data_IF_843288183763
#
_entry.id   IF_843288183763
#
_cell.length_a   1.000
_cell.length_b   1.000
_cell.length_c   1.000
_cell.angle_alpha   90.00
_cell.angle_beta   90.00
_cell.angle_gamma   90.00
#
_symmetry.space_group_name_H-M   'P 1'
#
loop_
_entity.id
_entity.type
_entity.pdbx_description
1 polymer ?
#
# COMPACT_ATOMS: atom_id res chain seq x y z
N UNK A 1 -4.73 29.26 -46.09
CA UNK A 1 -6.02 29.81 -45.92
C UNK A 1 -6.83 29.38 -47.42
N UNK A 2 -7.01 28.52 -47.41
CA UNK A 2 -8.12 28.25 -48.58
C UNK A 2 -9.12 28.80 -48.97
N UNK A 3 -9.59 29.88 -50.13
CA UNK A 3 -11.14 30.21 -50.14
C UNK A 3 -12.02 29.26 -51.13
N UNK A 4 -11.48 28.07 -51.10
CA UNK A 4 -12.12 26.93 -51.78
C UNK A 4 -13.28 25.95 -51.13
N UNK A 5 -13.14 25.88 -49.71
CA UNK A 5 -14.09 25.03 -48.81
C UNK A 5 -15.44 25.29 -48.94
N UNK A 6 -15.85 26.26 -49.38
CA UNK A 6 -17.35 27.12 -49.04
C UNK A 6 -18.20 26.82 -50.04
N UNK A 7 -17.60 26.80 -51.48
CA UNK A 7 -18.39 26.75 -53.02
C UNK A 7 -19.38 25.49 -52.83
N UNK A 8 -20.58 25.42 -52.10
CA UNK A 8 -21.79 24.42 -52.18
C UNK A 8 -22.60 24.62 -53.34
N UNK A 9 -22.36 23.81 -54.26
CA UNK A 9 -23.21 24.02 -55.63
C UNK A 9 -24.24 24.20 -55.00
N UNK A 10 -25.49 24.81 -55.40
CA UNK A 10 -26.89 24.77 -55.05
C UNK A 10 -27.80 23.90 -56.04
N UNK A 11 -28.36 22.42 -55.36
CA UNK A 11 -28.88 21.25 -55.99
C UNK A 11 -30.14 22.28 -55.85
N UNK A 12 -30.96 22.34 -57.19
CA UNK A 12 -31.91 22.44 -57.66
C UNK A 12 -33.07 21.62 -57.14
N UNK A 13 -34.18 22.36 -56.62
CA UNK A 13 -35.42 21.50 -55.68
C UNK A 13 -36.03 20.85 -56.96
N UNK A 14 -37.07 19.49 -56.62
CA UNK A 14 -37.77 18.82 -57.62
C UNK A 14 -38.61 19.47 -58.76
N UNK A 15 -39.72 20.64 -58.37
CA UNK A 15 -40.21 21.57 -58.91
C UNK A 15 -39.28 22.91 -59.61
N UNK A 16 -37.78 22.93 -59.95
CA UNK A 16 -36.94 23.37 -60.50
C UNK A 16 -36.65 24.48 -59.98
N UNK A 17 -37.26 25.01 -59.09
CA UNK A 17 -36.78 26.44 -57.88
C UNK A 17 -35.23 25.91 -57.26
N UNK A 18 -34.59 27.33 -57.72
CA UNK A 18 -33.01 27.33 -56.73
C UNK A 18 -33.73 27.67 -55.33
N UNK A 19 -32.81 26.60 -54.44
CA UNK A 19 -33.08 26.85 -53.02
C UNK A 19 -32.55 28.19 -52.44
N UNK A 20 -33.56 29.21 -51.32
CA UNK A 20 -32.91 30.30 -50.98
C UNK A 20 -31.97 29.73 -50.45
N UNK A 21 -30.34 30.46 -50.31
CA UNK A 21 -29.57 30.19 -49.39
C UNK A 21 -30.25 30.37 -48.04
N UNK A 22 -29.55 29.50 -46.97
CA UNK A 22 -31.03 29.87 -45.81
C UNK A 22 -29.93 31.17 -45.21
N UNK A 23 -30.64 31.72 -44.29
CA UNK A 23 -30.37 33.33 -43.84
C UNK A 23 -28.92 32.77 -43.26
N UNK A 24 -28.32 34.15 -43.46
CA UNK A 24 -26.86 33.79 -43.18
C UNK A 24 -26.83 34.03 -41.40
N UNK A 25 -27.89 34.71 -40.82
CA UNK A 25 -28.40 34.86 -39.40
C UNK A 25 -28.49 33.24 -38.92
N UNK A 26 -29.18 32.46 -39.70
CA UNK A 26 -30.12 30.98 -39.04
C UNK A 26 -28.16 30.50 -39.26
N UNK A 27 -27.43 30.68 -40.16
CA UNK A 27 -26.28 29.63 -40.16
C UNK A 27 -25.11 30.13 -39.29
N UNK A 28 -25.15 31.94 -38.78
CA UNK A 28 -24.60 31.84 -37.27
C UNK A 28 -24.97 31.06 -35.90
N UNK A 29 -26.08 31.37 -36.18
CA UNK A 29 -27.07 30.89 -35.32
C UNK A 29 -26.32 29.19 -35.03
N UNK A 30 -26.58 28.46 -36.50
CA UNK A 30 -26.06 26.74 -36.09
C UNK A 30 -24.68 26.98 -36.31
N UNK A 31 -23.71 27.87 -36.03
CA UNK A 31 -22.24 27.52 -36.20
C UNK A 31 -21.85 28.04 -34.09
N UNK A 32 -22.83 28.87 -34.38
CA UNK A 32 -22.79 29.76 -32.17
C UNK A 32 -22.97 27.73 -31.28
N UNK A 33 -24.55 27.37 -31.93
CA UNK A 33 -24.93 26.18 -31.29
C UNK A 33 -23.60 24.88 -31.35
N UNK A 34 -23.19 24.93 -32.44
CA UNK A 34 -22.00 23.80 -32.68
C UNK A 34 -20.78 23.69 -31.98
N UNK A 35 -19.90 25.76 -32.01
CA UNK A 35 -19.44 25.76 -30.85
C UNK A 35 -19.74 25.55 -29.03
N UNK A 36 -21.17 25.99 -28.65
CA UNK A 36 -21.59 25.82 -27.42
C UNK A 36 -21.59 24.46 -26.93
N UNK A 37 -22.10 23.13 -28.26
CA UNK A 37 -21.63 21.62 -28.12
C UNK A 37 -20.18 21.38 -27.98
N UNK A 38 -19.32 21.82 -28.51
CA UNK A 38 -18.44 21.60 -28.23
C UNK A 38 -17.63 21.74 -27.31
N UNK A 39 -17.77 22.87 -26.68
CA UNK A 39 -17.08 23.57 -25.17
C UNK A 39 -18.23 22.48 -24.03
N UNK A 40 -19.63 21.87 -24.41
CA UNK A 40 -19.98 21.65 -23.57
C UNK A 40 -19.75 20.48 -23.03
N UNK A 41 -19.03 19.53 -24.17
CA UNK A 41 -18.57 18.18 -24.82
C UNK A 41 -17.10 18.47 -23.61
N UNK A 42 -16.20 19.28 -24.21
CA UNK A 42 -14.90 19.61 -23.37
C UNK A 42 -14.95 19.26 -21.93
N UNK A 43 -15.82 20.32 -21.14
CA UNK A 43 -16.54 20.51 -20.02
C UNK A 43 -16.63 18.95 -19.71
N UNK A 44 -17.47 18.58 -20.43
CA UNK A 44 -17.80 16.65 -19.79
C UNK A 44 -16.64 16.21 -20.03
N UNK A 45 -15.83 16.36 -20.64
CA UNK A 45 -14.82 15.19 -20.79
C UNK A 45 -13.73 16.02 -19.67
N UNK A 46 -13.22 17.17 -19.01
CA UNK A 46 -12.57 17.43 -18.43
C UNK A 46 -13.57 16.97 -17.03
N UNK A 47 -14.70 17.36 -16.68
CA UNK A 47 -15.19 16.77 -15.41
C UNK A 47 -14.86 15.04 -15.53
N UNK A 48 -15.55 13.98 -16.52
CA UNK A 48 -14.91 12.65 -16.61
C UNK A 48 -13.28 12.21 -16.41
N UNK A 49 -12.32 13.00 -16.82
CA UNK A 49 -11.26 12.94 -16.15
C UNK A 49 -10.50 13.44 -14.92
N UNK A 50 -11.06 14.34 -14.38
CA UNK A 50 -11.18 14.49 -12.75
C UNK A 50 -12.02 13.85 -11.82
N UNK A 51 -13.24 12.93 -12.35
CA UNK A 51 -13.54 12.09 -11.54
C UNK A 51 -12.98 11.08 -11.87
N UNK A 52 -12.18 10.49 -12.94
CA UNK A 52 -11.12 9.09 -12.79
C UNK A 52 -9.87 9.03 -12.14
N UNK A 53 -9.37 10.70 -11.90
CA UNK A 53 -8.23 11.04 -11.53
C UNK A 53 -8.57 10.63 -9.62
N UNK A 54 -9.76 11.22 -9.77
CA UNK A 54 -10.54 10.75 -7.85
C UNK A 54 -10.22 9.31 -7.65
N UNK A 55 -11.06 8.33 -8.28
CA UNK A 55 -11.66 7.17 -8.50
C UNK A 55 -10.14 6.14 -8.66
N UNK A 56 -9.20 6.22 -9.09
CA UNK A 56 -8.16 6.33 -9.25
C UNK A 56 -6.96 6.09 -8.16
N UNK A 57 -7.26 7.63 -7.47
CA UNK A 57 -6.34 7.60 -6.16
C UNK A 57 -6.12 6.49 -5.41
N UNK A 58 -7.23 6.03 -4.23
CA UNK A 58 -7.24 4.93 -3.44
C UNK A 58 -6.89 3.50 -3.93
N UNK A 59 -7.15 3.40 -5.31
CA UNK A 59 -6.16 1.99 -6.01
C UNK A 59 -5.16 2.11 -6.09
N UNK A 60 -4.31 3.45 -6.62
CA UNK A 60 -2.76 3.87 -6.38
C UNK A 60 -2.29 3.70 -4.60
N UNK A 61 -2.91 4.44 -3.86
CA UNK A 61 -2.46 4.42 -2.31
C UNK A 61 -2.36 2.88 -1.95
N UNK A 62 -3.65 1.68 -1.95
CA UNK A 62 -3.56 0.88 -1.59
C UNK A 62 -2.59 -0.08 -2.34
N UNK A 63 -1.88 -0.27 -3.73
CA UNK A 63 -1.15 -0.74 -4.27
C UNK A 63 0.05 -0.48 -3.94
N UNK A 64 0.24 0.90 -3.69
CA UNK A 64 1.98 1.74 -2.98
C UNK A 64 1.84 1.22 -1.36
N UNK A 65 0.94 0.94 -0.60
CA UNK A 65 1.42 0.42 0.78
C UNK A 65 1.62 -1.37 0.38
N UNK A 66 0.55 -2.05 -0.17
CA UNK A 66 0.55 -3.69 -0.43
C UNK A 66 2.12 -3.98 -0.68
N UNK A 67 3.27 -2.88 -2.13
CA UNK A 67 4.62 -3.47 -1.84
C UNK A 67 4.96 -3.53 -0.81
N UNK A 68 4.81 -1.77 0.12
CA UNK A 68 5.79 -1.87 1.22
C UNK A 68 5.62 -3.07 2.58
N UNK A 69 4.17 -3.15 2.18
CA UNK A 69 3.72 -4.40 3.41
C UNK A 69 4.40 -5.71 2.91
N UNK A 70 4.36 -6.22 1.74
CA UNK A 70 5.15 -7.13 1.43
C UNK A 70 6.48 -7.54 1.85
N UNK A 71 7.25 -6.06 1.32
CA UNK A 71 8.76 -6.18 1.87
C UNK A 71 8.68 -5.96 3.52
N UNK A 72 7.86 -5.29 4.05
CA UNK A 72 7.66 -5.82 5.45
C UNK A 72 7.60 -7.38 5.80
N UNK A 73 6.46 -7.71 5.32
CA UNK A 73 6.75 -9.51 5.64
C UNK A 73 8.12 -9.89 5.48
N UNK A 74 7.92 -9.70 4.32
CA UNK A 74 9.48 -10.46 4.03
C UNK A 74 10.59 -10.07 5.00
N UNK A 75 10.67 -9.04 5.29
CA UNK A 75 11.94 -8.66 6.40
C UNK A 75 11.68 -9.08 7.57
N UNK A 76 10.32 -9.27 8.36
CA UNK A 76 10.13 -10.04 8.95
C UNK A 76 9.78 -11.76 9.02
N UNK A 77 9.90 -12.07 8.28
CA UNK A 77 10.17 -13.17 7.85
C UNK A 77 11.58 -14.20 8.21
N UNK A 78 12.40 -12.91 7.18
CA UNK A 78 14.13 -13.49 7.19
C UNK A 78 14.56 -13.08 8.80
N UNK A 79 14.16 -11.93 9.56
CA UNK A 79 14.05 -11.82 11.05
C UNK A 79 14.01 -13.06 12.01
N UNK A 80 12.94 -13.26 11.44
CA UNK A 80 12.22 -14.20 12.66
C UNK A 80 13.32 -15.79 12.45
N UNK A 81 13.68 -15.94 10.83
CA UNK A 81 14.44 -16.85 10.92
C UNK A 81 15.77 -17.20 11.59
N UNK A 82 16.23 -16.02 10.92
CA UNK A 82 17.46 -15.92 11.61
C UNK A 82 17.37 -15.30 13.15
N UNK A 83 16.80 -15.43 13.39
CA UNK A 83 16.55 -14.92 15.15
C UNK A 83 15.91 -17.01 15.68
N UNK A 84 15.22 -17.87 15.08
CA UNK A 84 15.56 -19.13 15.31
C UNK A 84 16.99 -19.77 15.31
N UNK A 85 17.65 -19.58 14.20
CA UNK A 85 18.91 -19.99 14.00
C UNK A 85 19.93 -19.83 15.21
N UNK A 86 19.74 -18.79 15.54
CA UNK A 86 20.68 -17.91 16.74
C UNK A 86 20.20 -18.33 17.81
N UNK A 87 18.90 -18.96 18.16
CA UNK A 87 18.56 -19.17 19.55
C UNK A 87 18.67 -20.89 19.40
N UNK A 88 18.59 -21.51 18.23
CA UNK A 88 19.31 -23.06 18.24
C UNK A 88 20.95 -22.86 18.68
N UNK A 89 21.64 -22.30 17.89
CA UNK A 89 23.01 -22.10 18.34
C UNK A 89 23.32 -21.89 19.79
N UNK A 90 22.63 -20.97 20.31
CA UNK A 90 22.74 -20.49 21.68
C UNK A 90 22.63 -21.88 22.31
N UNK A 91 21.17 -22.26 21.86
CA UNK A 91 20.67 -23.44 22.93
C UNK A 91 21.96 -24.53 22.70
N UNK A 92 22.31 -24.88 21.57
CA UNK A 92 23.76 -25.95 21.06
C UNK A 92 24.63 -25.98 22.07
N UNK A 93 24.85 -24.30 22.03
CA UNK A 93 26.56 -23.75 22.95
C UNK A 93 26.27 -23.90 24.19
N UNK A 94 24.97 -23.51 24.92
CA UNK A 94 24.14 -23.79 26.56
C UNK A 94 24.83 -25.49 27.01
N UNK A 95 24.10 -26.43 26.02
CA UNK A 95 24.26 -27.89 26.14
C UNK A 95 24.98 -28.60 26.46
N UNK A 96 26.68 -28.18 25.38
CA UNK A 96 27.63 -28.50 25.34
C UNK A 96 28.38 -28.11 26.77
N UNK A 97 28.26 -26.68 27.05
CA UNK A 97 28.64 -26.18 28.21
C UNK A 97 28.08 -27.20 29.60
N UNK A 98 26.57 -26.94 29.47
CA UNK A 98 26.23 -27.64 30.89
C UNK A 98 26.68 -29.22 30.93
N UNK A 99 26.67 -29.58 30.01
CA UNK A 99 27.14 -31.20 29.63
C UNK A 99 28.65 -31.46 30.58
N UNK A 100 29.70 -30.15 30.44
CA UNK A 100 30.80 -30.59 30.73
C UNK A 100 30.71 -30.21 32.47
N UNK A 101 29.70 -29.38 32.92
CA UNK A 101 29.32 -29.15 34.09
C UNK A 101 28.73 -30.66 34.73
N UNK A 102 28.36 -31.59 34.01
CA UNK A 102 27.61 -32.85 34.22
C UNK A 102 26.07 -32.59 34.60
N UNK A 103 25.31 -31.57 34.47
CA UNK A 103 24.31 -31.11 34.43
C UNK A 103 23.38 -31.68 32.79
N UNK A 104 22.13 -32.14 33.65
CA UNK A 104 21.44 -32.38 32.40
C UNK A 104 20.81 -31.92 31.55
N UNK A 105 19.74 -31.96 30.48
CA UNK A 105 19.43 -31.16 29.60
C UNK A 105 17.77 -30.34 30.09
N UNK A 106 17.09 -31.20 31.01
CA UNK A 106 16.37 -31.07 31.27
C UNK A 106 16.11 -29.99 32.53
N UNK A 107 17.62 -30.28 33.17
CA UNK A 107 18.22 -28.83 34.32
C UNK A 107 18.28 -27.37 33.93
N UNK A 108 18.51 -27.47 32.65
CA UNK A 108 18.92 -26.42 31.57
C UNK A 108 17.85 -25.59 31.15
N UNK A 109 16.89 -26.45 30.44
CA UNK A 109 15.71 -26.15 30.27
C UNK A 109 14.44 -25.56 30.91
N UNK A 110 14.52 -26.04 32.31
CA UNK A 110 13.68 -25.70 33.25
C UNK A 110 14.48 -24.61 34.23
N UNK A 111 15.60 -24.18 34.12
CA UNK A 111 16.55 -23.01 34.29
C UNK A 111 16.00 -22.22 33.44
N UNK A 112 16.26 -22.16 32.30
CA UNK A 112 16.00 -21.18 31.18
C UNK A 112 14.38 -20.64 31.51
N UNK A 113 13.43 -21.72 31.53
CA UNK A 113 12.01 -21.00 31.79
C UNK A 113 11.94 -20.45 32.59
N UNK A 114 12.51 -20.77 34.01
CA UNK A 114 12.88 -19.78 35.62
C UNK A 114 13.06 -18.07 34.90
N UNK A 115 14.01 -18.00 34.23
CA UNK A 115 14.39 -17.42 33.87
C UNK A 115 13.65 -15.92 32.96
N UNK A 116 13.01 -17.22 31.97
CA UNK A 116 11.74 -16.53 31.11
C UNK A 116 11.55 -15.69 31.98
N UNK A 117 10.68 -16.23 33.00
CA UNK A 117 9.35 -16.16 34.05
C UNK A 117 9.72 -14.77 35.19
N UNK A 118 11.05 -15.05 35.41
CA UNK A 118 11.21 -13.93 36.21
C UNK A 118 11.68 -12.62 35.57
N UNK A 119 11.54 -12.57 33.96
CA UNK A 119 11.50 -11.32 33.41
C UNK A 119 10.53 -10.83 32.87
N UNK A 120 9.47 -12.04 32.68
CA UNK A 120 8.08 -11.37 32.29
C UNK A 120 7.64 -10.89 33.82
N UNK A 121 7.71 -11.53 35.33
CA UNK A 121 6.81 -11.55 36.36
C UNK A 121 7.59 -10.21 37.02
N UNK A 122 8.67 -10.35 37.34
CA UNK A 122 9.61 -9.47 38.20
C UNK A 122 9.54 -7.90 37.53
N UNK A 123 9.55 -6.95 37.75
CA UNK A 123 10.43 -5.55 38.13
C UNK A 123 11.65 -5.31 37.57
N UNK A 124 11.93 -5.08 36.69
CA UNK A 124 13.25 -4.72 36.79
C UNK A 124 14.58 -6.09 36.12
N UNK A 125 14.10 -6.95 36.33
CA UNK A 125 14.92 -8.38 35.79
C UNK A 125 15.47 -7.83 34.25
N UNK A 126 16.58 -8.03 34.16
CA UNK A 126 17.32 -7.85 33.24
C UNK A 126 18.18 -8.51 32.57
N UNK A 127 18.21 -9.92 33.29
CA UNK A 127 19.21 -10.97 33.45
C UNK A 127 20.70 -10.25 33.42
N UNK A 128 20.93 -9.39 33.96
CA UNK A 128 22.44 -8.74 34.25
C UNK A 128 22.91 -7.97 32.95
N UNK A 129 22.12 -6.98 32.76
CA UNK A 129 22.37 -6.32 31.41
C UNK A 129 22.56 -6.38 30.30
N UNK A 130 22.53 -7.49 30.00
CA UNK A 130 22.93 -8.30 28.34
C UNK A 130 21.78 -7.47 27.26
N UNK A 131 20.76 -6.93 27.72
CA UNK A 131 19.83 -6.45 26.74
C UNK A 131 20.13 -5.19 26.59
N UNK A 132 20.22 -4.04 25.25
CA UNK A 132 20.20 -2.92 25.10
C UNK A 132 18.62 -2.49 25.84
N UNK A 133 18.52 -1.26 26.50
CA UNK A 133 17.42 -0.57 26.99
C UNK A 133 15.95 -0.50 25.75
N UNK A 134 16.16 -0.26 24.74
CA UNK A 134 15.15 -0.57 23.39
C UNK A 134 14.77 -1.67 23.51
N UNK A 135 15.18 -3.28 23.87
CA UNK A 135 14.77 -4.15 23.84
C UNK A 135 13.97 -4.85 25.17
N UNK A 136 14.55 -4.22 26.53
CA UNK A 136 13.39 -4.28 27.15
C UNK A 136 12.27 -3.51 27.21
N UNK A 137 12.29 -2.34 27.02
CA UNK A 137 10.79 -1.59 26.50
C UNK A 137 10.09 -2.26 25.74
N UNK A 138 10.73 -2.83 24.78
CA UNK A 138 9.74 -3.71 23.97
C UNK A 138 9.27 -4.66 24.47
N UNK A 139 9.86 -5.72 24.97
CA UNK A 139 9.51 -6.62 25.74
C UNK A 139 8.49 -6.49 26.90
N UNK A 140 8.64 -5.06 27.57
CA UNK A 140 7.58 -4.56 28.21
C UNK A 140 6.27 -4.17 28.05
N UNK A 141 6.70 -4.06 26.67
CA UNK A 141 5.23 -4.06 25.82
C UNK A 141 4.38 -5.01 25.51
N UNK A 142 5.06 -5.86 25.59
CA UNK A 142 4.63 -7.43 24.44
C UNK A 142 4.19 -8.02 25.89
N UNK A 143 4.98 -7.96 27.21
CA UNK A 143 4.64 -9.04 28.46
C UNK A 143 3.12 -9.79 28.59
N UNK A 144 2.17 -8.84 28.60
CA UNK A 144 0.89 -9.25 28.57
C UNK A 144 0.65 -10.48 28.10
N UNK A 145 1.21 -10.57 26.74
CA UNK A 145 1.16 -11.53 25.49
C UNK A 145 1.98 -12.55 25.67
N UNK A 146 3.01 -12.33 26.41
CA UNK A 146 4.41 -13.57 26.03
C UNK A 146 3.85 -14.11 27.67
N UNK A 147 3.54 -13.67 28.57
CA UNK A 147 2.93 -14.10 29.79
C UNK A 147 1.89 -15.34 29.64
N UNK A 148 1.17 -15.23 28.37
CA UNK A 148 -0.11 -16.39 28.17
C UNK A 148 0.67 -17.70 27.64
N UNK A 149 1.92 -17.59 26.47
CA UNK A 149 2.49 -18.29 25.43
C UNK A 149 3.97 -19.66 26.67
N UNK A 150 4.38 -18.44 27.98
CA UNK A 150 5.10 -18.98 28.71
C UNK A 150 4.50 -19.87 30.08
N UNK A 151 3.04 -20.47 29.65
CA UNK A 151 1.95 -21.02 31.01
C UNK A 151 2.58 -22.26 30.99
#
# INVERSE_FOLDING_TARGET
>A
MSILSDLTIAQLNPDGSVPLPEDPAAQAEKAAAALEREAQFEAMQAQMQELQEILARPLKDILAEHEKLKQNAAAWDAYAAMWMLGQRAMRRVAMDLAAKQGLSEEEVVQRALDYANSVLNVEDEDLGGTLKPAQLEHIGRHKAFLRKQFK
#
